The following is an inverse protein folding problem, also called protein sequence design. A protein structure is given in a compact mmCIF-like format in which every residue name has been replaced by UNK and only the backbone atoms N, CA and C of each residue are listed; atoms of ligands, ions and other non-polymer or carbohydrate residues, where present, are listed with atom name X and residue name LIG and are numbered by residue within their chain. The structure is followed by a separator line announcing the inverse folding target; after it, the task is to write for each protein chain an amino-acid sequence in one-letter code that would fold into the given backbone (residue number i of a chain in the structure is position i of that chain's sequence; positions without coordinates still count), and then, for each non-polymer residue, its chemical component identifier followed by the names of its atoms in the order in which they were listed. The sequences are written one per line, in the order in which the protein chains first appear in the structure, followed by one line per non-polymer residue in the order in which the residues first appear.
data_IF_144621648816
#
_entry.id   IF_144621648816
#
_cell.length_a   1.000
_cell.length_b   1.000
_cell.length_c   1.000
_cell.angle_alpha   90.00
_cell.angle_beta   90.00
_cell.angle_gamma   90.00
#
_symmetry.space_group_name_H-M   'P 1'
#
loop_
_entity.id
_entity.type
_entity.pdbx_description
1 polymer ?
#
# COMPACT_ATOMS: atom_id res chain seq x y z
N UNK A 1 -9.12 -6.08 -23.25
CA UNK A 1 -7.70 -6.35 -22.85
C UNK A 1 -7.90 -5.74 -21.45
N UNK A 2 -7.22 -6.16 -20.73
CA UNK A 2 -6.66 -6.11 -18.94
C UNK A 2 -6.19 -5.04 -18.87
N UNK A 3 -6.66 -4.07 -18.14
CA UNK A 3 -5.46 -2.62 -18.44
C UNK A 3 -4.41 -3.09 -17.46
N UNK A 4 -2.72 -2.59 -17.09
CA UNK A 4 -1.93 -2.60 -16.02
C UNK A 4 -2.50 -2.52 -14.60
N UNK A 5 -4.00 -1.32 -14.23
CA UNK A 5 -4.12 -1.12 -13.34
C UNK A 5 -5.36 -2.24 -12.31
N UNK A 6 -6.10 -2.89 -13.21
CA UNK A 6 -6.34 -3.81 -13.11
C UNK A 6 -6.00 -5.70 -12.60
N UNK A 7 -4.72 -5.56 -13.48
CA UNK A 7 -4.09 -6.50 -12.77
C UNK A 7 -3.17 -6.39 -11.48
N UNK A 8 -2.77 -5.39 -11.63
CA UNK A 8 -2.32 -4.96 -10.08
C UNK A 8 -3.49 -4.79 -9.09
N UNK A 9 -4.63 -4.70 -9.15
CA UNK A 9 -5.81 -4.54 -8.00
C UNK A 9 -6.06 -5.65 -7.53
N UNK A 10 -6.04 -6.94 -8.31
CA UNK A 10 -5.87 -8.64 -7.66
C UNK A 10 -5.07 -9.05 -7.43
N UNK A 11 -3.94 -8.62 -7.26
CA UNK A 11 -2.35 -8.69 -6.41
C UNK A 11 -2.65 -8.84 -5.07
N UNK A 12 -2.64 -10.11 -4.27
CA UNK A 12 -3.23 -9.95 -2.92
C UNK A 12 -1.75 -9.59 -2.13
N UNK A 13 -2.12 -8.12 -1.06
CA UNK A 13 -1.15 -7.74 -0.40
C UNK A 13 -0.26 -8.74 0.43
N UNK A 14 -0.62 -9.73 0.30
CA UNK A 14 0.38 -10.87 1.43
C UNK A 14 1.65 -10.97 0.54
N UNK A 15 1.29 -10.91 -1.14
CA UNK A 15 2.49 -10.94 -1.40
C UNK A 15 3.29 -9.74 -1.92
N UNK A 16 2.89 -8.83 -1.14
CA UNK A 16 3.26 -7.30 -1.85
C UNK A 16 4.43 -7.10 -0.40
N UNK A 17 3.50 -7.09 0.70
CA UNK A 17 4.42 -7.23 2.13
C UNK A 17 5.68 -7.45 2.35
N UNK A 18 5.87 -8.55 2.05
CA UNK A 18 7.34 -9.17 2.27
C UNK A 18 8.00 -7.92 1.16
N UNK A 19 7.86 -7.89 -0.09
CA UNK A 19 8.85 -6.98 -1.03
C UNK A 19 8.64 -5.38 -0.43
N UNK A 20 7.87 -5.19 0.23
CA UNK A 20 8.46 -3.75 0.74
C UNK A 20 9.24 -3.96 2.15
N UNK A 21 8.78 -4.90 2.48
CA UNK A 21 9.90 -5.15 3.97
C UNK A 21 11.60 -5.29 3.54
N UNK A 22 11.37 -6.04 2.02
CA UNK A 22 13.08 -6.40 2.52
C UNK A 22 13.22 -5.18 1.46
N UNK A 23 12.75 -4.22 1.16
CA UNK A 23 13.01 -3.17 0.20
C UNK A 23 13.56 -1.77 1.51
N UNK A 24 12.73 -2.36 2.43
CA UNK A 24 13.29 -1.39 3.53
C UNK A 24 14.26 -1.64 4.19
N UNK A 25 14.35 -2.93 4.66
CA UNK A 25 15.50 -3.59 5.51
C UNK A 25 16.49 -2.98 4.77
N UNK A 26 17.10 -3.35 3.49
CA UNK A 26 18.05 -3.00 2.36
C UNK A 26 18.44 -1.35 2.57
N UNK A 27 17.36 -0.64 2.76
CA UNK A 27 17.81 1.43 3.44
C UNK A 27 17.73 1.22 4.91
N UNK A 28 18.38 -0.01 5.78
CA UNK A 28 19.02 -0.11 7.00
C UNK A 28 17.37 0.14 7.80
N UNK A 29 16.49 0.53 7.39
CA UNK A 29 15.35 0.91 7.85
C UNK A 29 14.81 -0.44 8.16
N UNK A 30 13.27 -0.48 9.34
CA UNK A 30 13.05 -1.11 10.68
C UNK A 30 11.82 -1.82 9.82
N UNK A 31 11.36 -3.15 10.23
CA UNK A 31 9.57 -3.35 9.94
C UNK A 31 8.98 -2.39 10.96
N UNK A 32 8.87 -1.81 11.78
CA UNK A 32 8.18 -0.85 12.48
C UNK A 32 7.91 0.38 11.90
N UNK A 33 9.04 0.80 11.19
CA UNK A 33 8.82 2.60 10.36
C UNK A 33 7.97 1.96 9.22
N UNK A 34 7.94 0.57 8.33
CA UNK A 34 6.99 0.67 7.37
C UNK A 34 5.87 0.26 8.32
N UNK A 35 5.46 -0.38 8.80
CA UNK A 35 4.36 -0.80 9.42
C UNK A 35 3.11 0.89 9.95
N UNK A 36 4.30 1.72 10.56
CA UNK A 36 4.15 3.47 10.96
C UNK A 36 3.64 3.74 10.05
N UNK A 37 4.03 3.79 8.31
CA UNK A 37 3.75 4.16 7.27
C UNK A 37 2.67 3.84 6.97
N UNK A 38 2.13 2.44 6.91
CA UNK A 38 0.94 1.66 6.70
C UNK A 38 0.13 2.48 7.13
N UNK A 39 -0.09 2.05 8.79
CA UNK A 39 -0.74 2.62 9.80
C UNK A 39 -1.22 4.35 9.56
N UNK A 40 -0.37 5.06 9.11
CA UNK A 40 -0.48 6.37 9.17
C UNK A 40 -0.91 6.56 7.95
N UNK A 41 -0.92 5.62 6.63
CA UNK A 41 -1.81 6.02 5.10
C UNK A 41 -2.85 5.71 5.39
N UNK A 42 -3.45 3.96 5.71
CA UNK A 42 -4.50 3.79 5.99
C UNK A 42 -5.27 3.28 7.49
N UNK A 43 -4.84 3.55 8.04
CA UNK A 43 -5.32 3.81 9.57
C UNK A 43 -5.47 2.65 9.92
N UNK A 44 -4.87 1.45 9.38
CA UNK A 44 -4.57 0.08 9.97
C UNK A 44 -3.86 -0.08 11.14
N UNK A 45 -3.81 -0.50 12.19
CA UNK A 45 -3.26 -1.39 13.04
C UNK A 45 -2.56 -2.27 13.06
N UNK A 46 -1.26 -2.68 13.94
CA UNK A 46 -0.67 -3.48 13.34
C UNK A 46 -1.91 -5.29 13.28
N UNK A 47 -2.90 -5.28 14.54
CA UNK A 47 -3.69 -6.20 14.36
C UNK A 47 -4.53 -6.43 13.03
N UNK A 48 -4.80 -5.42 12.80
CA UNK A 48 -5.90 -5.39 11.18
C UNK A 48 -5.03 -5.62 10.42
N UNK A 49 -3.66 -4.72 10.11
CA UNK A 49 -2.78 -5.02 8.84
C UNK A 49 -2.15 -6.76 8.99
N UNK A 50 -2.40 -7.29 9.72
CA UNK A 50 -1.76 -8.57 10.09
C UNK A 50 -3.18 -9.67 9.76
N UNK A 51 -4.02 -9.08 10.20
CA UNK A 51 -5.20 -9.75 9.75
C UNK A 51 -5.81 -9.99 7.94
N UNK A 52 -5.90 -8.44 7.83
CA UNK A 52 -5.45 -8.48 6.01
C UNK A 52 -4.66 -9.44 5.32
N UNK A 53 -3.60 -9.51 5.53
CA UNK A 53 -2.23 -9.94 5.50
C UNK A 53 -2.98 -11.52 5.32
N UNK A 54 -3.25 -12.21 6.46
CA UNK A 54 -3.39 -13.71 6.90
C UNK A 54 -5.19 -13.90 5.80
N UNK A 55 -5.69 -12.93 5.80
CA UNK A 55 -7.39 -13.13 4.89
C UNK A 55 -6.41 -13.44 3.24
N UNK A 56 -5.46 -12.70 2.93
CA UNK A 56 -4.89 -13.02 1.64
C UNK A 56 -5.84 -12.03 1.00
N UNK A 57 -6.04 -10.83 1.27
CA UNK A 57 -7.06 -9.96 0.39
C UNK A 57 -6.25 -9.25 -0.87
N UNK A 58 -7.04 -8.89 -1.70
CA UNK A 58 -6.48 -7.88 -2.89
C UNK A 58 -5.90 -6.80 -2.49
N UNK A 59 -4.91 -6.73 -3.09
CA UNK A 59 -4.69 -4.74 -3.36
C UNK A 59 -6.00 -3.76 -3.24
N UNK A 60 -6.90 -3.87 -4.19
CA UNK A 60 -8.22 -3.10 -4.49
C UNK A 60 -8.73 -3.00 -3.29
N UNK A 61 -9.42 -4.38 -2.44
CA UNK A 61 -10.04 -4.88 -1.08
C UNK A 61 -9.32 -4.39 0.22
N UNK A 62 -8.04 -4.04 0.00
CA UNK A 62 -7.24 -3.33 1.26
C UNK A 62 -7.75 -2.24 1.20
N UNK A 63 -7.22 -1.33 -0.03
CA UNK A 63 -6.82 0.11 0.15
C UNK A 63 -9.14 0.69 0.03
N UNK A 64 -9.95 -0.27 -0.19
CA UNK A 64 -11.55 -0.18 -0.30
C UNK A 64 -11.81 -0.64 0.99
N UNK A 65 -10.84 -1.21 2.20
CA UNK A 65 -11.48 -0.79 3.45
C UNK A 65 -10.24 -0.03 4.62
N UNK A 66 -10.14 0.69 3.64
CA UNK A 66 -8.72 1.86 4.61
C UNK A 66 -9.75 3.40 4.51
N UNK A 67 -9.07 3.73 5.68
CA UNK A 67 -9.83 5.22 5.86
C UNK A 67 -8.72 5.84 5.86
N UNK A 68 -7.75 6.38 4.58
CA UNK A 68 -7.03 7.21 4.09
C UNK A 68 -6.54 8.14 4.95
N UNK A 69 -5.77 8.63 5.01
CA UNK A 69 -5.62 9.84 6.31
C UNK A 69 -5.89 11.13 5.30
N UNK A 70 -6.30 11.59 5.73
CA UNK A 70 -7.10 13.25 4.89
C UNK A 70 -5.46 14.47 4.79
N UNK A 71 -4.48 13.94 4.86
CA UNK A 71 -3.00 14.57 4.39
C UNK A 71 -2.55 13.57 3.25
N UNK A 72 -3.02 13.03 2.78
CA UNK A 72 -2.71 11.23 1.59
C UNK A 72 -3.01 12.64 0.50
N UNK A 73 -3.37 13.97 0.57
CA UNK A 73 -3.17 14.91 -0.70
C UNK A 73 -2.02 15.77 -0.97
N UNK A 74 -1.49 15.80 0.44
CA UNK A 74 0.30 16.43 0.53
C UNK A 74 1.39 15.20 -0.17
N UNK A 75 0.87 14.00 -0.42
CA UNK A 75 1.86 13.31 -1.35
C UNK A 75 1.94 13.79 -2.70
N UNK A 76 2.95 14.02 -2.96
CA UNK A 76 2.98 14.55 -4.28
C UNK A 76 4.51 14.29 -4.75
N UNK A 77 4.79 14.18 -6.23
CA UNK A 77 6.24 14.22 -6.98
C UNK A 77 6.01 12.76 -8.00
N UNK A 78 7.00 12.41 -8.60
CA UNK A 78 6.77 11.20 -9.41
C UNK A 78 7.94 9.90 -8.81
N UNK A 79 7.39 8.94 -8.57
CA UNK A 79 7.49 7.72 -8.82
C UNK A 79 7.65 6.82 -9.64
N UNK A 80 8.15 5.57 -10.31
CA UNK A 80 8.11 4.75 -11.52
C UNK A 80 8.05 5.71 -12.71
N UNK A 81 8.17 6.93 -12.61
CA UNK A 81 7.82 7.52 -14.18
C UNK A 81 6.54 8.04 -13.54
N UNK A 82 5.84 7.69 -12.92
CA UNK A 82 4.46 8.37 -12.73
C UNK A 82 4.51 9.82 -11.52
N UNK A 83 3.54 10.50 -11.79
CA UNK A 83 2.99 11.31 -11.13
C UNK A 83 1.90 11.20 -10.07
N UNK A 84 2.51 11.29 -9.14
CA UNK A 84 1.27 10.39 -8.33
C UNK A 84 -0.12 11.45 -7.92
N UNK A 85 0.20 12.51 -7.97
CA UNK A 85 -0.89 14.01 -7.94
C UNK A 85 -1.84 13.91 -8.91
N UNK A 86 -1.54 13.38 -10.01
CA UNK A 86 -2.33 13.36 -11.37
C UNK A 86 -2.57 11.34 -11.39
N UNK A 87 -2.71 11.09 -10.35
CA UNK A 87 -3.68 9.59 -10.68
C UNK A 87 -5.11 9.81 -10.16
N UNK A 88 -5.99 9.56 -11.01
CA UNK A 88 -6.99 9.38 -11.04
C UNK A 88 -8.02 8.84 -10.13
N UNK A 89 -7.86 7.22 -10.32
CA UNK A 89 -7.77 6.31 -9.86
C UNK A 89 -7.15 5.25 -9.54
N UNK A 90 -6.44 5.14 -9.04
CA UNK A 90 -5.52 3.68 -8.15
C UNK A 90 -6.37 2.94 -7.20
N UNK A 91 -7.54 3.00 -7.57
CA UNK A 91 -8.46 1.56 -6.32
C UNK A 91 -8.90 2.81 -5.48
#
# INVERSE_FOLDING_TARGET
METHDERFAKIPFAKIYPMYLAKVKRKEQTKGELDQVIEWLTGYEDKKLMTLINENVTLETFFRQATLNPKTNLISGVICGYRVEKIVDPF
#
